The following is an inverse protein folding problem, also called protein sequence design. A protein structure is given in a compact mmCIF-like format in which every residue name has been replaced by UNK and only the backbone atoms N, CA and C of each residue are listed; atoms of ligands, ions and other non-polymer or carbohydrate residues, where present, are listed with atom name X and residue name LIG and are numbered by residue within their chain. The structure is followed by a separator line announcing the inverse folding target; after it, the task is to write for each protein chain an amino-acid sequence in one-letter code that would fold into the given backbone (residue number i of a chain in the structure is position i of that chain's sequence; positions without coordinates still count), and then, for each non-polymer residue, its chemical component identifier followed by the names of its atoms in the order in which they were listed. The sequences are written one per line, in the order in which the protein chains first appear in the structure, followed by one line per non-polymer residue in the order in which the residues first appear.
data_IF_510947486847
#
_entry.id   IF_510947486847
#
_cell.length_a   1.000
_cell.length_b   1.000
_cell.length_c   1.000
_cell.angle_alpha   90.00
_cell.angle_beta   90.00
_cell.angle_gamma   90.00
#
_symmetry.space_group_name_H-M   'P 1'
#
loop_
_entity.id
_entity.type
_entity.pdbx_description
1 polymer ?
#
# COMPACT_ATOMS: atom_id res chain seq x y z
N UNK A 1 1.99 -32.01 34.38
CA UNK A 1 1.34 -31.08 34.80
C UNK A 1 0.31 -31.50 34.27
N UNK A 2 -1.16 -32.08 34.90
CA UNK A 2 -2.49 -32.03 34.21
C UNK A 2 -3.17 -30.55 34.49
N UNK A 3 -3.34 -29.77 33.56
CA UNK A 3 -4.05 -28.67 33.11
C UNK A 3 -5.22 -28.89 33.94
N UNK A 4 -5.38 -28.06 34.72
CA UNK A 4 -6.99 -27.82 35.67
C UNK A 4 -8.27 -27.19 35.06
N UNK A 5 -9.00 -27.89 34.67
CA UNK A 5 -10.08 -27.23 33.81
C UNK A 5 -10.88 -26.41 34.07
N UNK A 6 -10.92 -26.01 35.77
CA UNK A 6 -11.56 -25.25 36.30
C UNK A 6 -10.20 -23.52 36.44
N UNK A 7 -9.15 -23.77 35.98
CA UNK A 7 -8.28 -22.45 36.17
C UNK A 7 -8.05 -21.61 34.68
N UNK A 8 -8.23 -22.55 33.75
CA UNK A 8 -7.32 -22.15 32.66
C UNK A 8 -8.50 -22.77 31.18
N UNK A 9 -9.22 -21.56 30.62
CA UNK A 9 -10.24 -21.35 29.24
C UNK A 9 -9.97 -22.45 28.53
N UNK A 10 -9.93 -23.79 28.92
CA UNK A 10 -9.48 -25.07 27.73
C UNK A 10 -11.34 -25.24 27.31
N UNK A 11 -11.13 -25.31 25.87
CA UNK A 11 -11.99 -25.62 25.24
C UNK A 11 -12.00 -27.06 24.18
N UNK A 12 -12.99 -27.77 23.83
CA UNK A 12 -12.83 -29.22 22.73
C UNK A 12 -13.13 -28.68 21.66
N UNK A 13 -11.88 -28.91 20.81
CA UNK A 13 -11.98 -28.31 19.26
C UNK A 13 -11.97 -29.51 18.42
N UNK A 14 -12.13 -29.84 17.28
CA UNK A 14 -11.73 -31.15 16.06
C UNK A 14 -10.88 -30.48 15.37
N UNK A 15 -9.75 -31.09 15.03
CA UNK A 15 -8.68 -30.93 13.60
C UNK A 15 -8.54 -31.74 13.33
N UNK A 16 -8.49 -32.35 11.77
CA UNK A 16 -8.11 -33.31 10.92
C UNK A 16 -9.50 -34.40 11.78
N UNK A 17 -10.71 -34.21 11.86
CA UNK A 17 -11.40 -35.12 12.73
C UNK A 17 -11.01 -35.61 14.02
N UNK A 18 -9.82 -35.03 14.56
CA UNK A 18 -9.85 -35.79 15.99
C UNK A 18 -10.40 -34.47 17.30
N UNK A 19 -11.07 -34.57 18.27
CA UNK A 19 -11.33 -34.11 19.20
C UNK A 19 -10.07 -33.84 20.21
N UNK A 20 -9.79 -32.57 20.45
CA UNK A 20 -8.56 -32.26 21.39
C UNK A 20 -9.01 -31.04 22.43
N UNK A 21 -8.39 -31.22 23.57
CA UNK A 21 -8.58 -30.57 24.55
C UNK A 21 -7.69 -29.39 24.22
N UNK A 22 -7.93 -28.13 23.97
CA UNK A 22 -6.59 -26.95 23.62
C UNK A 22 -7.36 -25.15 24.47
N UNK A 23 -6.19 -24.92 25.08
CA UNK A 23 -6.57 -23.70 25.76
C UNK A 23 -6.20 -22.20 24.94
N UNK A 24 -7.69 -21.67 25.05
CA UNK A 24 -7.53 -20.21 24.44
C UNK A 24 -6.87 -19.43 24.75
N UNK A 25 -5.70 -18.87 24.58
CA UNK A 25 -4.65 -17.98 24.71
C UNK A 25 -4.93 -16.66 24.39
N UNK A 26 -5.76 -15.81 24.94
CA UNK A 26 -5.45 -13.97 24.62
C UNK A 26 -4.26 -13.61 24.26
N UNK A 27 -3.23 -13.74 25.01
CA UNK A 27 -1.54 -13.28 24.27
C UNK A 27 -1.43 -14.07 23.44
N UNK A 28 -1.62 -15.09 23.14
CA UNK A 28 -0.64 -15.39 21.86
C UNK A 28 -1.36 -15.39 20.42
N UNK A 29 -0.48 -14.92 19.29
CA UNK A 29 -0.43 -14.09 18.23
C UNK A 29 -0.78 -15.46 17.10
N UNK A 30 -0.10 -16.65 17.96
CA UNK A 30 -0.25 -17.78 16.82
C UNK A 30 -0.89 -19.58 17.35
N UNK A 31 -1.25 -20.47 17.01
CA UNK A 31 -1.62 -21.14 17.20
C UNK A 31 -0.19 -22.37 17.17
N UNK A 32 -0.80 -23.16 18.40
CA UNK A 32 0.79 -24.21 18.67
C UNK A 32 0.01 -25.53 19.00
N UNK A 33 0.23 -26.44 18.56
CA UNK A 33 0.19 -28.10 18.94
C UNK A 33 1.39 -28.16 19.47
N UNK A 34 0.89 -28.84 20.94
CA UNK A 34 2.41 -29.79 21.01
C UNK A 34 2.73 -31.19 20.49
N UNK A 35 3.70 -31.74 20.38
CA UNK A 35 3.89 -32.87 19.83
C UNK A 35 2.98 -34.18 20.04
N UNK A 36 2.59 -33.87 21.06
CA UNK A 36 1.39 -35.08 21.44
C UNK A 36 0.55 -35.25 21.13
N UNK A 37 -0.02 -34.16 20.66
CA UNK A 37 -1.21 -33.39 20.16
C UNK A 37 -1.45 -33.81 19.07
N UNK A 38 -0.08 -33.17 18.27
CA UNK A 38 0.23 -33.46 17.02
C UNK A 38 0.02 -34.47 16.50
N UNK A 39 0.75 -35.86 17.32
CA UNK A 39 0.94 -37.54 17.09
C UNK A 39 -0.09 -37.68 17.54
N UNK A 40 -1.32 -37.32 17.67
CA UNK A 40 -2.63 -37.75 17.68
C UNK A 40 -3.54 -37.67 16.37
N UNK A 41 -3.29 -37.05 15.60
CA UNK A 41 -4.18 -36.30 14.51
C UNK A 41 -4.06 -37.56 13.60
N UNK A 42 -5.49 -37.77 13.05
CA UNK A 42 -5.22 -39.08 11.93
C UNK A 42 -6.59 -38.67 10.59
N UNK A 43 -6.12 -38.49 9.59
CA UNK A 43 -4.36 -38.33 9.27
C UNK A 43 -3.86 -37.49 9.67
N UNK A 44 -2.50 -38.16 10.17
CA UNK A 44 -1.53 -37.02 10.50
C UNK A 44 -0.96 -36.45 9.69
N UNK A 45 -1.05 -34.88 9.27
CA UNK A 45 -0.16 -34.21 8.43
C UNK A 45 1.11 -33.57 8.23
N UNK A 46 1.51 -33.58 6.77
CA UNK A 46 2.72 -33.19 6.88
C UNK A 46 3.41 -31.78 7.66
N UNK A 47 4.21 -31.92 7.83
CA UNK A 47 4.97 -30.96 8.47
C UNK A 47 5.52 -29.81 7.85
N UNK A 48 5.67 -28.99 7.38
CA UNK A 48 6.06 -27.66 6.67
C UNK A 48 7.42 -27.51 7.16
N UNK A 49 8.24 -27.20 6.78
CA UNK A 49 9.55 -26.27 7.21
C UNK A 49 9.43 -24.98 7.51
N UNK A 50 9.35 -24.30 8.74
CA UNK A 50 9.07 -22.95 8.69
C UNK A 50 10.53 -21.66 9.15
N UNK A 51 10.99 -20.83 8.92
CA UNK A 51 12.20 -19.99 9.21
C UNK A 51 11.48 -19.37 10.55
N UNK A 52 9.98 -18.80 10.94
CA UNK A 52 9.38 -18.38 12.04
C UNK A 52 9.97 -18.79 13.43
N UNK A 53 10.61 -18.23 14.15
CA UNK A 53 11.31 -18.20 15.26
C UNK A 53 9.75 -17.82 16.42
N UNK A 54 9.46 -19.16 16.98
CA UNK A 54 8.42 -18.94 17.95
C UNK A 54 8.76 -18.44 19.42
N UNK A 55 8.77 -17.79 20.50
CA UNK A 55 8.92 -17.28 21.63
C UNK A 55 7.64 -17.47 22.95
N UNK A 56 7.70 -18.08 23.86
CA UNK A 56 7.21 -18.18 25.37
C UNK A 56 7.24 -16.41 25.69
N UNK A 57 6.56 -16.08 26.22
CA UNK A 57 5.84 -14.90 26.83
C UNK A 57 7.26 -14.56 27.22
N UNK A 58 7.99 -13.01 27.15
CA UNK A 58 8.81 -12.24 27.77
C UNK A 58 10.08 -13.05 27.77
N UNK A 59 10.70 -14.48 26.94
CA UNK A 59 11.72 -14.59 26.78
C UNK A 59 12.41 -14.84 25.31
N UNK A 60 13.76 -14.76 25.76
CA UNK A 60 14.56 -14.47 24.26
C UNK A 60 14.79 -16.09 23.57
N UNK A 61 14.76 -17.01 24.58
CA UNK A 61 15.32 -18.13 24.28
C UNK A 61 13.99 -19.05 23.10
N UNK A 62 13.58 -19.18 22.15
CA UNK A 62 12.81 -19.73 20.89
C UNK A 62 12.38 -21.39 21.70
N UNK A 63 10.95 -21.32 21.04
CA UNK A 63 10.56 -22.70 21.04
C UNK A 63 11.27 -24.00 20.41
N UNK A 64 11.42 -25.00 20.42
CA UNK A 64 11.69 -26.19 19.94
C UNK A 64 10.56 -26.34 18.70
N UNK A 65 10.61 -25.57 17.39
CA UNK A 65 9.33 -25.62 16.68
C UNK A 65 10.05 -26.76 15.73
N UNK A 66 8.93 -27.86 15.66
CA UNK A 66 9.33 -29.25 14.86
C UNK A 66 8.94 -28.68 12.99
N UNK A 67 7.64 -27.85 12.98
CA UNK A 67 7.77 -27.39 12.01
C UNK A 67 5.83 -26.48 12.23
N UNK A 68 4.84 -26.30 10.51
CA UNK A 68 3.71 -26.17 11.07
C UNK A 68 3.13 -26.83 10.17
N UNK A 69 1.42 -26.81 10.24
CA UNK A 69 0.88 -26.96 9.30
C UNK A 69 -0.60 -26.09 9.47
N UNK A 70 -1.39 -26.17 8.10
CA UNK A 70 -2.57 -25.41 8.00
C UNK A 70 -4.18 -26.82 8.18
N UNK A 71 -4.88 -26.54 8.60
CA UNK A 71 -5.75 -27.35 8.78
C UNK A 71 -7.08 -26.83 9.19
N UNK A 72 -8.50 -27.39 8.86
CA UNK A 72 -9.40 -26.94 9.46
C UNK A 72 -10.01 -27.22 10.77
N UNK A 73 -9.96 -26.36 11.77
CA UNK A 73 -10.04 -25.98 13.25
C UNK A 73 -11.52 -26.13 13.64
N UNK A 74 -12.30 -26.55 13.98
CA UNK A 74 -13.81 -26.92 13.94
C UNK A 74 -14.61 -26.81 15.82
N UNK A 75 -14.85 -25.89 16.31
CA UNK A 75 -15.52 -25.52 17.34
C UNK A 75 -16.89 -26.71 17.08
N UNK A 76 -17.92 -26.14 17.92
CA UNK A 76 -19.24 -26.72 18.00
C UNK A 76 -19.95 -26.13 17.05
N UNK A 77 -19.90 -24.79 17.03
CA UNK A 77 -20.41 -23.69 16.13
C UNK A 77 -19.88 -23.41 14.64
N UNK A 78 -18.73 -23.40 14.63
CA UNK A 78 -18.04 -23.13 13.11
C UNK A 78 -16.81 -23.88 13.49
N UNK A 79 -16.13 -23.34 12.17
CA UNK A 79 -15.09 -24.05 11.50
C UNK A 79 -14.64 -22.99 10.67
N UNK A 80 -12.93 -22.67 11.02
CA UNK A 80 -11.65 -21.90 10.24
C UNK A 80 -10.77 -22.61 9.70
N UNK A 81 -10.08 -22.78 8.89
CA UNK A 81 -8.73 -23.13 8.46
C UNK A 81 -7.87 -22.03 9.31
N UNK A 82 -6.54 -22.91 9.86
CA UNK A 82 -6.05 -22.26 10.96
C UNK A 82 -4.18 -22.48 10.76
N UNK A 83 -3.43 -22.42 10.68
CA UNK A 83 -2.18 -22.42 10.62
C UNK A 83 -2.28 -22.86 12.28
N UNK A 84 -1.44 -24.44 12.15
CA UNK A 84 -0.83 -24.51 13.70
C UNK A 84 1.08 -24.89 13.51
N UNK A 85 1.81 -24.45 14.45
CA UNK A 85 3.12 -24.91 14.69
C UNK A 85 3.26 -25.77 15.83
N UNK A 86 4.08 -26.70 15.32
CA UNK A 86 4.31 -27.92 16.10
C UNK A 86 4.98 -27.31 16.60
N UNK A 87 5.22 -27.88 18.40
CA UNK A 87 6.41 -27.83 19.37
C UNK A 87 6.57 -28.72 19.86
N UNK A 88 7.95 -29.03 19.82
CA UNK A 88 8.55 -30.44 20.63
C UNK A 88 8.57 -30.32 22.06
N UNK A 89 7.85 -32.03 22.74
CA UNK A 89 7.02 -31.76 24.09
C UNK A 89 6.06 -31.53 24.05
N UNK A 90 5.39 -31.32 25.75
CA UNK A 90 4.00 -31.71 26.20
C UNK A 90 3.74 -30.49 27.06
N UNK A 91 4.09 -29.76 26.25
CA UNK A 91 4.07 -28.33 27.53
C UNK A 91 2.49 -27.88 26.98
N UNK A 92 1.72 -28.03 26.76
CA UNK A 92 0.17 -28.00 26.15
C UNK A 92 -0.19 -27.49 24.53
N UNK A 93 -0.81 -27.27 24.09
CA UNK A 93 -1.28 -26.84 23.40
C UNK A 93 -2.14 -25.69 23.41
N UNK A 94 -2.27 -24.65 22.22
CA UNK A 94 -2.92 -23.25 22.64
C UNK A 94 -3.30 -23.05 21.36
N UNK A 95 -4.74 -22.42 21.48
CA UNK A 95 -5.36 -21.41 20.18
C UNK A 95 -4.77 -19.87 20.67
N UNK A 96 -4.63 -19.43 19.72
CA UNK A 96 -4.25 -17.69 19.47
C UNK A 96 -5.72 -16.90 19.61
N UNK A 97 -5.39 -15.75 20.33
CA UNK A 97 -6.27 -14.87 20.16
C UNK A 97 -7.40 -14.72 18.94
N UNK A 98 -6.79 -14.51 18.20
CA UNK A 98 -7.73 -14.72 16.80
C UNK A 98 -8.21 -15.59 16.49
N UNK A 99 -7.95 -16.81 16.60
CA UNK A 99 -8.65 -18.10 16.16
C UNK A 99 -9.77 -18.24 17.59
N UNK A 100 -9.37 -17.66 18.79
CA UNK A 100 -10.27 -18.05 19.81
C UNK A 100 -11.65 -17.41 19.54
N UNK A 101 -10.93 -16.39 19.17
CA UNK A 101 -12.61 -15.55 18.77
C UNK A 101 -13.26 -15.78 17.36
N UNK A 102 -12.45 -16.13 16.23
CA UNK A 102 -13.13 -16.23 15.40
C UNK A 102 -13.86 -17.98 15.35
N UNK A 103 -13.73 -18.56 15.82
CA UNK A 103 -14.14 -20.06 16.95
C UNK A 103 -15.14 -19.72 17.60
N UNK A 104 -15.09 -18.54 17.84
CA UNK A 104 -16.42 -18.06 19.05
C UNK A 104 -16.41 -18.66 20.51
N UNK A 105 -15.16 -19.24 20.55
CA UNK A 105 -14.59 -19.61 22.21
C UNK A 105 -14.49 -17.92 22.92
N UNK A 106 -13.82 -17.30 22.72
CA UNK A 106 -13.66 -15.84 23.85
C UNK A 106 -14.33 -14.71 22.57
N UNK A 107 -15.06 -13.99 23.21
CA UNK A 107 -15.55 -13.00 23.25
C UNK A 107 -15.00 -11.89 24.40
N UNK A 108 -14.52 -10.22 23.67
CA UNK A 108 -14.26 -9.40 24.29
C UNK A 108 -15.82 -8.41 24.81
N UNK A 109 -16.07 -8.27 25.54
CA UNK A 109 -17.22 -7.82 26.17
C UNK A 109 -17.35 -6.08 25.97
N UNK A 110 -16.14 -5.62 26.48
CA UNK A 110 -16.04 -4.36 26.01
C UNK A 110 -14.75 -3.88 25.71
N UNK A 111 -14.54 -3.69 24.03
CA UNK A 111 -13.80 -3.13 23.36
C UNK A 111 -14.09 -1.77 23.62
N UNK A 112 -12.41 -1.69 23.74
CA UNK A 112 -11.95 -0.32 23.61
C UNK A 112 -11.78 -0.02 22.01
N UNK A 113 -12.41 0.71 21.18
CA UNK A 113 -12.08 0.94 19.95
C UNK A 113 -11.43 1.64 20.30
N UNK A 114 -10.15 2.33 19.52
CA UNK A 114 -9.58 3.63 19.34
C UNK A 114 -10.85 4.08 18.20
N UNK A 115 -10.64 5.50 18.56
CA UNK A 115 -11.76 6.17 17.58
C UNK A 115 -11.81 6.38 16.62
N UNK A 116 -12.95 6.03 15.39
CA UNK A 116 -13.31 5.54 14.18
C UNK A 116 -12.03 6.68 13.35
N UNK A 117 -11.10 5.71 13.68
CA UNK A 117 -9.76 5.54 11.96
C UNK A 117 -10.62 5.20 9.97
N UNK A 118 -10.78 6.70 9.75
CA UNK A 118 -11.43 6.57 8.39
C UNK A 118 -10.96 5.31 7.82
N UNK A 119 -11.75 4.17 7.20
CA UNK A 119 -10.82 3.71 6.16
C UNK A 119 -10.49 4.76 5.10
N UNK A 120 -9.52 4.08 3.86
CA UNK A 120 -8.92 4.43 2.70
C UNK A 120 -9.97 4.85 1.96
N UNK A 121 -11.14 4.20 1.88
CA UNK A 121 -12.37 4.21 0.90
C UNK A 121 -13.31 5.87 1.26
N UNK A 122 -13.41 5.35 2.61
CA UNK A 122 -14.10 6.81 3.49
C UNK A 122 -13.17 7.94 3.03
N UNK A 123 -12.07 8.22 3.46
CA UNK A 123 -11.06 9.37 2.90
C UNK A 123 -11.25 9.71 1.29
N UNK A 124 -10.99 8.66 0.57
CA UNK A 124 -11.02 8.96 -0.80
C UNK A 124 -12.23 9.37 -1.48
N UNK A 125 -13.17 9.26 -0.78
CA UNK A 125 -14.44 9.30 -0.97
C UNK A 125 -14.93 10.87 -0.38
N UNK A 126 -14.57 11.10 0.79
CA UNK A 126 -14.40 12.38 0.84
C UNK A 126 -14.15 13.09 0.58
N UNK A 127 -12.93 13.26 0.07
CA UNK A 127 -11.95 14.23 -1.11
C UNK A 127 -11.68 14.07 -2.26
N UNK A 128 -12.70 13.56 -2.87
CA UNK A 128 -12.89 12.66 -3.98
C UNK A 128 -11.95 13.53 -5.25
N UNK A 129 -12.12 15.22 -5.01
CA UNK A 129 -11.72 16.59 -6.13
C UNK A 129 -10.45 16.16 -5.81
N UNK A 130 -9.83 16.66 -4.83
CA UNK A 130 -7.88 15.84 -4.25
C UNK A 130 -7.50 15.06 -5.70
N UNK A 131 -8.68 13.59 -6.04
CA UNK A 131 -7.53 12.57 -6.59
C UNK A 131 -8.22 12.40 -8.20
N UNK A 132 -8.77 13.64 -8.53
CA UNK A 132 -9.57 14.36 -9.91
C UNK A 132 -9.20 15.42 -11.36
N UNK A 133 -7.84 14.95 -12.27
CA UNK A 133 -8.31 15.52 -13.00
C UNK A 133 -6.56 16.02 -13.24
N UNK A 134 -6.48 17.32 -13.84
CA UNK A 134 -5.18 17.81 -13.26
C UNK A 134 -4.80 18.92 -11.93
N UNK A 135 -6.22 19.36 -11.75
CA UNK A 135 -5.81 20.49 -10.77
C UNK A 135 -5.92 21.80 -11.35
N UNK A 136 -5.89 22.33 -10.91
CA UNK A 136 -5.82 24.38 -10.71
C UNK A 136 -5.40 25.17 -9.74
N UNK A 137 -4.47 25.96 -9.71
CA UNK A 137 -4.29 26.71 -8.83
C UNK A 137 -4.77 27.79 -8.81
N UNK A 138 -6.03 28.29 -8.04
CA UNK A 138 -6.75 29.24 -8.03
C UNK A 138 -5.85 30.40 -7.46
N UNK A 139 -5.99 31.79 -7.75
CA UNK A 139 -5.94 33.18 -6.74
C UNK A 139 -4.74 33.19 -6.90
N UNK A 140 -3.43 32.78 -7.76
CA UNK A 140 -2.32 33.15 -7.92
C UNK A 140 -2.27 33.00 -9.54
N UNK A 141 -1.46 33.57 -9.96
CA UNK A 141 -1.28 33.83 -11.73
C UNK A 141 0.46 34.01 -11.36
N UNK A 142 1.30 33.22 -12.10
CA UNK A 142 2.80 33.34 -12.25
C UNK A 142 3.03 34.30 -13.03
N UNK A 143 4.27 35.33 -12.62
CA UNK A 143 4.95 36.50 -13.00
C UNK A 143 6.42 36.19 -13.66
N UNK A 144 6.05 36.14 -15.17
CA UNK A 144 7.96 35.62 -15.19
C UNK A 144 7.99 37.03 -15.43
N UNK A 145 9.79 36.96 -14.56
CA UNK A 145 10.70 38.47 -15.16
C UNK A 145 11.42 38.39 -16.51
N UNK A 146 11.00 39.47 -16.73
CA UNK A 146 11.57 39.08 -18.64
C UNK A 146 12.48 40.04 -19.15
N UNK A 147 13.98 40.44 -19.38
CA UNK A 147 14.58 40.72 -19.87
C UNK A 147 14.37 41.61 -21.37
N UNK A 148 14.25 42.96 -20.94
CA UNK A 148 13.81 43.85 -22.48
C UNK A 148 14.88 43.83 -23.18
N UNK A 149 16.29 43.66 -23.30
CA UNK A 149 17.52 43.62 -23.99
C UNK A 149 17.43 42.62 -24.68
N UNK A 150 16.60 41.42 -24.61
CA UNK A 150 16.82 40.38 -25.01
C UNK A 150 15.85 40.52 -26.15
N UNK A 151 16.37 40.65 -27.40
CA UNK A 151 14.98 41.13 -28.74
C UNK A 151 14.54 39.42 -28.79
N UNK A 152 12.81 39.70 -28.92
CA UNK A 152 12.04 38.29 -29.63
C UNK A 152 12.40 37.73 -30.85
N UNK A 153 12.26 36.25 -30.60
CA UNK A 153 12.73 35.42 -31.56
C UNK A 153 11.06 34.75 -32.18
N UNK A 154 11.07 34.96 -33.47
CA UNK A 154 9.57 33.67 -33.64
C UNK A 154 10.25 32.87 -34.55
N UNK A 155 10.66 31.68 -33.77
CA UNK A 155 11.31 30.44 -34.82
C UNK A 155 10.59 29.71 -35.47
N UNK A 156 10.72 29.38 -36.89
CA UNK A 156 10.15 28.43 -37.65
C UNK A 156 8.94 27.18 -37.29
N UNK A 157 8.25 26.65 -37.37
CA UNK A 157 7.28 25.80 -37.25
C UNK A 157 8.63 24.17 -37.81
N UNK A 158 8.48 23.21 -36.78
CA UNK A 158 8.88 22.35 -37.45
C UNK A 158 8.23 21.30 -37.76
N UNK A 159 8.80 20.43 -38.89
CA UNK A 159 7.75 19.58 -39.62
C UNK A 159 6.98 18.30 -38.94
N UNK A 160 6.08 17.69 -38.53
CA UNK A 160 5.71 16.61 -37.69
C UNK A 160 5.52 15.92 -38.36
N UNK A 161 6.00 14.21 -38.32
CA UNK A 161 6.44 12.77 -38.65
C UNK A 161 4.95 12.73 -38.77
N UNK A 162 4.46 12.58 -40.30
CA UNK A 162 2.80 11.78 -40.39
C UNK A 162 2.21 10.61 -39.04
N UNK A 163 3.13 9.81 -39.05
CA UNK A 163 2.57 8.84 -37.89
C UNK A 163 2.03 9.13 -36.82
N UNK A 164 3.11 10.10 -36.08
CA UNK A 164 2.48 10.97 -34.70
C UNK A 164 0.86 12.31 -34.95
N UNK A 165 1.19 12.82 -36.50
CA UNK A 165 0.15 14.09 -36.18
C UNK A 165 -1.14 13.81 -35.70
N UNK A 166 -1.75 12.88 -35.78
CA UNK A 166 -3.03 12.34 -35.31
C UNK A 166 -3.46 12.44 -33.63
N UNK A 167 -2.05 11.57 -33.08
CA UNK A 167 -2.15 11.50 -31.87
C UNK A 167 -1.72 13.49 -31.11
N UNK A 168 -0.82 14.02 -31.97
CA UNK A 168 -0.55 15.12 -31.77
C UNK A 168 -1.45 16.16 -31.42
N UNK A 169 -2.76 16.43 -32.64
CA UNK A 169 -3.82 16.99 -32.79
C UNK A 169 -4.62 16.40 -31.47
N UNK A 170 -5.22 15.10 -31.50
CA UNK A 170 -5.72 14.94 -29.86
C UNK A 170 -5.18 15.02 -28.70
N UNK A 171 -3.85 15.83 -28.87
CA UNK A 171 -3.38 15.88 -27.44
C UNK A 171 -3.22 17.50 -27.11
N UNK A 172 -3.21 18.31 -28.09
CA UNK A 172 -3.59 19.57 -27.99
C UNK A 172 -4.98 19.78 -28.28
N UNK A 173 -5.71 19.04 -29.01
CA UNK A 173 -7.23 19.60 -28.29
C UNK A 173 -7.64 18.84 -27.21
N UNK A 174 -7.35 18.33 -26.49
CA UNK A 174 -7.21 17.90 -25.00
C UNK A 174 -6.93 18.74 -23.79
N UNK A 175 -5.66 19.23 -24.57
CA UNK A 175 -5.12 20.06 -23.33
C UNK A 175 -5.59 21.57 -23.91
N UNK A 176 -6.45 22.11 -24.61
CA UNK A 176 -6.66 23.54 -24.92
C UNK A 176 -8.50 23.21 -24.02
N UNK A 177 -9.45 21.92 -24.33
CA UNK A 177 -10.05 21.25 -23.26
C UNK A 177 -9.82 21.27 -21.91
N UNK A 178 -8.85 21.42 -21.26
CA UNK A 178 -8.46 20.95 -19.87
C UNK A 178 -8.01 22.94 -19.65
N UNK A 179 -8.15 23.73 -20.20
CA UNK A 179 -7.51 24.94 -20.21
C UNK A 179 -6.30 25.01 -19.81
N UNK A 180 -4.87 24.14 -20.71
CA UNK A 180 -3.55 24.38 -20.10
C UNK A 180 -3.17 25.49 -21.19
N UNK A 181 -3.48 25.35 -22.56
CA UNK A 181 -3.41 26.35 -23.34
C UNK A 181 -4.44 26.79 -24.12
N UNK A 182 -4.12 28.00 -24.99
CA UNK A 182 -4.97 28.63 -26.12
C UNK A 182 -5.08 28.99 -26.81
N UNK A 183 -5.96 29.42 -28.00
CA UNK A 183 -5.31 30.11 -29.37
C UNK A 183 -5.13 31.07 -29.06
N UNK A 184 -3.80 31.79 -30.28
CA UNK A 184 -3.62 33.19 -30.03
C UNK A 184 -3.87 33.27 -31.32
N UNK A 185 -4.44 34.89 -32.08
CA UNK A 185 -4.79 35.34 -33.43
C UNK A 185 -3.53 36.12 -33.12
N UNK A 186 -3.11 36.52 -34.52
CA UNK A 186 -2.30 37.89 -35.01
C UNK A 186 -0.77 37.30 -34.55
N UNK A 187 -0.01 38.46 -34.87
CA UNK A 187 1.51 38.65 -34.85
C UNK A 187 1.55 38.52 -33.43
N UNK A 188 2.45 37.77 -32.83
CA UNK A 188 3.02 37.00 -32.30
C UNK A 188 4.59 37.53 -32.10
N UNK A 189 5.27 38.33 -30.76
CA UNK A 189 6.95 38.32 -30.79
C UNK A 189 7.53 36.79 -30.95
N UNK A 190 6.90 36.47 -29.81
CA UNK A 190 7.93 34.98 -29.31
C UNK A 190 7.24 33.85 -30.27
N UNK A 191 7.93 33.04 -30.64
CA UNK A 191 7.33 31.89 -30.99
C UNK A 191 8.68 30.79 -31.09
N UNK A 192 7.82 29.51 -30.47
CA UNK A 192 9.01 28.24 -30.02
C UNK A 192 8.08 27.29 -30.82
N UNK A 193 9.02 26.53 -31.23
CA UNK A 193 8.49 24.87 -32.16
C UNK A 193 8.15 24.04 -30.88
N UNK A 194 7.55 22.96 -31.32
CA UNK A 194 6.73 21.94 -30.56
C UNK A 194 8.09 20.68 -31.24
N UNK A 195 8.28 20.24 -30.05
CA UNK A 195 8.95 18.06 -30.36
C UNK A 195 7.74 17.14 -29.84
N UNK A 196 7.84 16.43 -30.81
CA UNK A 196 6.67 15.79 -30.32
C UNK A 196 7.55 13.97 -30.01
N UNK A 197 7.39 13.75 -28.88
CA UNK A 197 8.49 12.38 -28.71
C UNK A 197 6.65 10.99 -27.93
N UNK A 198 7.57 9.93 -28.12
CA UNK A 198 6.23 8.59 -27.91
C UNK A 198 6.52 8.65 -26.68
N UNK A 199 5.57 8.10 -25.91
CA UNK A 199 5.25 7.77 -24.37
C UNK A 199 5.59 6.62 -24.32
N UNK A 200 6.70 6.06 -23.85
CA UNK A 200 7.35 4.69 -24.02
C UNK A 200 6.34 3.93 -23.40
N UNK A 201 5.47 3.85 -22.22
CA UNK A 201 4.51 2.56 -21.82
C UNK A 201 3.56 3.09 -22.25
N UNK A 202 2.81 4.22 -23.27
CA UNK A 202 1.84 4.22 -23.83
C UNK A 202 1.56 4.30 -25.17
N UNK A 203 1.40 3.73 -25.67
CA UNK A 203 1.29 3.19 -27.47
C UNK A 203 -0.29 4.55 -27.79
N UNK A 204 0.58 4.71 -28.77
CA UNK A 204 -0.50 5.75 -29.33
C UNK A 204 -0.68 7.08 -28.62
N UNK A 205 0.21 7.23 -27.54
CA UNK A 205 0.10 8.69 -26.93
C UNK A 205 1.62 9.24 -27.04
N UNK A 206 1.23 10.67 -27.20
CA UNK A 206 2.49 12.14 -27.17
C UNK A 206 2.80 12.50 -25.84
N UNK A 207 4.00 13.08 -25.73
CA UNK A 207 4.78 14.14 -25.23
C UNK A 207 5.06 15.67 -25.94
N UNK A 208 4.35 16.46 -25.98
CA UNK A 208 4.26 17.36 -26.37
C UNK A 208 5.08 18.70 -26.12
N UNK A 209 5.99 18.94 -25.90
CA UNK A 209 7.37 19.63 -25.55
C UNK A 209 7.83 20.94 -26.56
N UNK A 210 7.63 22.14 -26.06
CA UNK A 210 7.92 23.70 -26.31
C UNK A 210 9.50 23.74 -26.39
N UNK A 211 9.99 23.94 -27.26
CA UNK A 211 11.61 24.57 -27.42
C UNK A 211 11.75 25.21 -26.70
N UNK A 212 12.05 25.76 -25.77
CA UNK A 212 11.62 26.93 -24.96
C UNK A 212 13.50 27.71 -24.50
N UNK A 213 14.17 27.09 -25.60
CA UNK A 213 15.84 27.53 -25.77
C UNK A 213 16.13 29.46 -25.49
N UNK A 214 15.39 29.58 -26.88
CA UNK A 214 15.41 30.59 -26.82
C UNK A 214 14.28 31.61 -26.19
N UNK A 215 13.09 31.46 -25.97
CA UNK A 215 12.24 32.05 -24.28
C UNK A 215 13.29 32.09 -23.24
N UNK A 216 13.91 31.28 -22.85
CA UNK A 216 14.80 31.05 -21.72
C UNK A 216 15.99 31.94 -21.63
N UNK A 217 16.00 32.71 -22.91
CA UNK A 217 17.64 33.66 -22.62
C UNK A 217 16.90 34.78 -21.70
N UNK A 218 15.32 35.55 -22.21
CA UNK A 218 15.19 36.09 -21.85
C UNK A 218 14.67 36.38 -20.45
N UNK A 219 14.12 35.17 -19.99
CA UNK A 219 13.40 34.48 -18.38
C UNK A 219 14.59 35.06 -17.48
N UNK A 220 14.54 35.58 -16.22
CA UNK A 220 15.13 36.06 -15.64
C UNK A 220 15.02 34.99 -14.59
N UNK A 221 15.58 34.13 -13.97
CA UNK A 221 15.76 33.26 -12.82
C UNK A 221 15.75 33.49 -11.44
N UNK A 222 14.62 33.67 -10.81
CA UNK A 222 14.59 33.80 -9.13
C UNK A 222 15.29 32.45 -8.85
N UNK A 223 15.91 33.13 -7.59
CA UNK A 223 16.67 31.74 -7.14
C UNK A 223 15.94 31.49 -5.65
N UNK A 224 15.31 30.92 -5.40
CA UNK A 224 14.99 30.43 -4.00
C UNK A 224 15.89 28.52 -3.97
N UNK A 225 16.03 28.70 -2.91
CA UNK A 225 16.14 27.44 -1.95
C UNK A 225 15.66 26.41 -1.77
N UNK A 226 15.44 25.29 -2.62
CA UNK A 226 14.48 24.00 -2.17
C UNK A 226 15.06 23.23 -0.83
N UNK A 227 14.31 23.17 0.27
CA UNK A 227 15.37 22.24 1.15
C UNK A 227 15.81 20.80 0.77
N UNK A 228 16.98 20.76 1.73
CA UNK A 228 17.38 19.55 1.44
C UNK A 228 16.33 18.18 1.94
N UNK A 229 16.75 17.29 1.75
CA UNK A 229 15.76 15.84 2.38
C UNK A 229 16.49 16.06 4.09
N UNK A 230 17.58 16.33 4.53
CA UNK A 230 17.88 15.94 5.43
C UNK A 230 17.70 17.10 6.44
N UNK A 231 17.73 18.21 5.88
CA UNK A 231 16.58 19.52 6.62
C UNK A 231 14.77 18.77 6.78
N UNK A 232 14.40 18.73 6.07
CA UNK A 232 13.20 18.45 5.76
C UNK A 232 13.17 16.95 6.73
N UNK A 233 13.86 16.50 7.11
CA UNK A 233 13.76 14.91 8.37
C UNK A 233 14.39 15.85 9.80
N UNK A 234 15.11 16.55 9.64
CA UNK A 234 15.37 17.45 10.71
C UNK A 234 14.07 18.10 11.35
N UNK A 235 13.06 18.38 10.69
CA UNK A 235 12.27 19.60 11.01
C UNK A 235 10.74 18.31 11.57
N UNK A 236 11.05 17.24 10.97
CA UNK A 236 9.79 16.20 11.32
C UNK A 236 10.26 15.66 12.80
N UNK A 237 11.43 15.35 13.43
CA UNK A 237 11.53 14.32 14.55
C UNK A 237 11.76 15.56 15.79
#
# INVERSE_FOLDING_TARGET
MTLDRSKHPLFDVTIEGILLTIMADSGSSINILDEQDYNKLSPRPSLEQTRSKVYPYQTEAPLPVLGQFTSIVASETVNRTETFYVVKGTSGSLLSWRTSTDLQLLKVVKPITHQNIPTVEQLTTQYQDLFQGLGKLKDYQVQLHIDEGVPPVAQPHRRVPFHVRKQLEEQLSQDEKLGVIERVEGPTPWVSPIVVAPKPNSPGKVRVCVDMRRANTAVQRERHITPTIKEIIGDLN
#
